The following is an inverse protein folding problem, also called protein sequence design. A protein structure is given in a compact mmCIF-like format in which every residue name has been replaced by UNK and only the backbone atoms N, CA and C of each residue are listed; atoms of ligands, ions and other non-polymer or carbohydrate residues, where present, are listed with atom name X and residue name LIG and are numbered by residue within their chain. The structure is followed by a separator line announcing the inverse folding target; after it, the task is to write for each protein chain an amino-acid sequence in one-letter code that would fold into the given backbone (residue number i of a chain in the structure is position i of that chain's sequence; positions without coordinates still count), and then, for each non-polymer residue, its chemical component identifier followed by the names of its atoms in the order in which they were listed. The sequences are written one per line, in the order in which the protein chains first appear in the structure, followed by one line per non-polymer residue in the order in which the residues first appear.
data_IF_998428663722
#
_entry.id   IF_998428663722
#
_cell.length_a   1.000
_cell.length_b   1.000
_cell.length_c   1.000
_cell.angle_alpha   90.00
_cell.angle_beta   90.00
_cell.angle_gamma   90.00
#
_symmetry.space_group_name_H-M   'P 1'
#
loop_
_entity.id
_entity.type
_entity.pdbx_description
1 polymer ?
#
# COMPACT_ATOMS: atom_id res chain seq x y z
N UNK A 1 -91.86 18.56 26.56
CA UNK A 1 -90.98 19.70 25.83
C UNK A 1 -89.77 20.07 27.31
N UNK A 2 -88.54 20.24 26.36
CA UNK A 2 -87.94 21.11 25.72
C UNK A 2 -87.58 22.12 26.57
N UNK A 3 -86.30 22.86 27.48
CA UNK A 3 -85.06 22.87 26.90
C UNK A 3 -84.59 23.73 27.87
N UNK A 4 -83.22 23.78 28.21
CA UNK A 4 -81.78 23.64 27.50
C UNK A 4 -80.87 23.05 28.81
N UNK A 5 -80.13 22.57 28.61
CA UNK A 5 -79.08 22.17 29.68
C UNK A 5 -77.41 22.84 28.44
N UNK A 6 -77.18 23.61 29.29
CA UNK A 6 -75.76 23.91 28.85
C UNK A 6 -74.94 24.75 30.37
N UNK A 7 -74.87 23.35 31.31
CA UNK A 7 -74.08 23.79 31.65
C UNK A 7 -72.02 23.60 31.68
N UNK A 8 -71.27 23.99 31.96
CA UNK A 8 -69.71 23.50 32.32
C UNK A 8 -69.01 22.87 31.07
N UNK A 9 -68.91 23.37 30.08
CA UNK A 9 -67.82 23.03 29.01
C UNK A 9 -66.73 24.17 28.76
N UNK A 10 -65.65 24.56 29.51
CA UNK A 10 -64.82 25.41 28.79
C UNK A 10 -63.74 24.91 29.73
N UNK A 11 -63.66 23.88 29.62
CA UNK A 11 -62.08 22.61 29.21
C UNK A 11 -62.49 21.27 28.99
N UNK A 12 -62.62 21.34 27.83
CA UNK A 12 -62.63 19.77 26.86
C UNK A 12 -62.09 19.97 26.08
N UNK A 13 -60.31 19.99 25.60
CA UNK A 13 -59.06 19.73 25.02
C UNK A 13 -59.23 20.16 23.61
N UNK A 14 -58.62 21.19 23.72
CA UNK A 14 -57.27 21.26 22.69
C UNK A 14 -56.68 20.76 23.62
N UNK A 15 -56.78 18.77 23.36
CA UNK A 15 -55.28 18.28 23.24
C UNK A 15 -54.85 18.96 22.09
N UNK A 16 -53.94 19.91 21.99
CA UNK A 16 -53.01 20.28 20.62
C UNK A 16 -52.10 18.80 21.14
N UNK A 17 -52.77 17.69 20.04
CA UNK A 17 -51.05 16.47 19.88
C UNK A 17 -49.88 17.09 19.94
N UNK A 18 -49.34 17.15 21.00
CA UNK A 18 -47.42 17.31 20.67
C UNK A 18 -47.53 15.98 20.08
N UNK A 19 -47.48 16.07 19.04
CA UNK A 19 -46.66 15.18 18.16
C UNK A 19 -45.35 15.32 18.57
N UNK A 20 -44.55 14.86 19.68
CA UNK A 20 -43.27 14.23 20.07
C UNK A 20 -42.38 13.50 18.88
N UNK A 21 -42.11 14.58 17.58
CA UNK A 21 -41.61 13.98 16.81
C UNK A 21 -39.99 13.86 17.01
N UNK A 22 -40.15 12.64 17.51
CA UNK A 22 -38.56 12.40 18.06
C UNK A 22 -37.97 12.58 16.97
N UNK A 23 -37.17 13.40 16.66
CA UNK A 23 -36.09 14.07 15.87
C UNK A 23 -34.92 12.66 15.99
N UNK A 24 -35.16 11.79 15.03
CA UNK A 24 -33.83 10.88 14.74
C UNK A 24 -32.68 11.14 14.68
N UNK A 25 -31.93 11.92 15.45
CA UNK A 25 -30.69 12.43 15.14
C UNK A 25 -29.66 11.67 15.13
N UNK A 26 -28.76 11.74 13.78
CA UNK A 26 -27.87 11.34 13.71
C UNK A 26 -26.80 12.05 13.72
N UNK A 27 -25.71 12.29 14.57
CA UNK A 27 -24.73 13.38 14.48
C UNK A 27 -23.52 12.64 14.85
N UNK A 28 -22.68 13.17 12.98
CA UNK A 28 -21.45 13.04 13.19
C UNK A 28 -20.84 13.94 13.45
N UNK A 29 -20.40 14.16 14.08
CA UNK A 29 -19.14 15.24 15.16
C UNK A 29 -17.93 15.50 13.99
N UNK A 30 -17.27 14.16 13.32
CA UNK A 30 -16.31 13.97 12.42
C UNK A 30 -16.05 13.96 10.87
N UNK A 31 -17.33 13.81 10.54
CA UNK A 31 -18.31 14.18 8.82
C UNK A 31 -17.48 13.25 7.75
N UNK A 32 -17.48 11.71 7.29
CA UNK A 32 -17.75 10.83 6.75
C UNK A 32 -16.95 9.39 7.46
N UNK A 33 -16.20 8.59 6.75
CA UNK A 33 -15.60 7.86 6.72
C UNK A 33 -14.65 7.56 6.45
N UNK A 34 -13.33 7.46 7.56
CA UNK A 34 -11.77 7.65 7.77
C UNK A 34 -11.85 5.99 8.56
N UNK A 35 -11.86 5.21 7.98
CA UNK A 35 -11.26 3.59 8.30
C UNK A 35 -10.06 3.65 9.61
N UNK A 36 -9.22 4.59 9.22
CA UNK A 36 -7.92 5.04 9.88
C UNK A 36 -7.88 5.78 10.57
N UNK A 37 -8.91 6.39 11.35
CA UNK A 37 -9.02 7.18 12.99
C UNK A 37 -10.28 6.70 13.47
N UNK A 38 -10.05 6.69 14.25
CA UNK A 38 -11.40 6.38 15.32
C UNK A 38 -11.98 7.33 15.39
N UNK A 39 -13.60 7.03 14.96
CA UNK A 39 -14.77 7.81 15.13
C UNK A 39 -16.00 7.40 16.03
N UNK A 40 -16.37 8.77 16.04
CA UNK A 40 -17.99 8.06 17.08
C UNK A 40 -19.10 9.06 15.97
N UNK A 41 -20.57 8.77 16.89
CA UNK A 41 -21.44 9.20 16.14
C UNK A 41 -22.20 9.17 17.85
N UNK A 42 -23.51 10.55 17.52
CA UNK A 42 -24.19 10.53 18.39
C UNK A 42 -25.86 9.90 17.57
N UNK A 43 -26.42 8.77 18.23
CA UNK A 43 -27.36 8.38 17.88
C UNK A 43 -28.37 8.21 18.76
N UNK A 44 -29.56 9.06 18.95
CA UNK A 44 -30.64 9.51 20.06
C UNK A 44 -29.94 9.50 20.84
N UNK A 45 -28.83 10.35 21.33
CA UNK A 45 -28.47 10.87 22.40
C UNK A 45 -27.18 9.93 23.11
N UNK A 46 -27.17 8.48 22.62
CA UNK A 46 -25.99 7.68 23.08
C UNK A 46 -25.06 7.98 22.18
N UNK A 47 -23.79 7.64 22.50
CA UNK A 47 -22.42 7.48 21.37
C UNK A 47 -22.39 6.13 21.23
N UNK A 48 -21.92 5.97 20.14
CA UNK A 48 -21.68 4.47 19.33
C UNK A 48 -20.05 4.95 18.67
N UNK A 49 -19.06 4.18 19.14
CA UNK A 49 -17.79 4.16 18.55
C UNK A 49 -17.48 3.07 17.76
N UNK A 50 -16.55 3.28 16.62
CA UNK A 50 -15.69 2.40 15.75
C UNK A 50 -14.90 1.49 16.63
N UNK A 51 -15.22 0.38 16.39
CA UNK A 51 -14.30 -0.84 17.38
C UNK A 51 -13.85 -2.22 16.15
N UNK A 52 -13.11 -2.58 16.81
CA UNK A 52 -11.93 -3.65 15.91
C UNK A 52 -13.14 -4.92 16.61
N UNK A 53 -13.32 -5.80 14.94
CA UNK A 53 -13.82 -7.18 15.69
C UNK A 53 -13.64 -7.93 16.33
N UNK A 54 -14.17 -8.64 17.04
CA UNK A 54 -14.09 -10.07 17.49
C UNK A 54 -13.81 -11.24 17.78
N UNK A 55 -13.10 -11.91 17.99
CA UNK A 55 -12.33 -13.00 18.18
C UNK A 55 -11.79 -13.50 16.68
N UNK A 56 -12.44 -14.17 15.48
CA UNK A 56 -11.74 -14.72 14.46
C UNK A 56 -11.98 -13.48 13.13
N UNK A 57 -13.06 -12.16 13.63
CA UNK A 57 -12.81 -10.99 12.87
C UNK A 57 -11.96 -10.02 13.26
N UNK A 58 -10.88 -10.01 14.24
CA UNK A 58 -10.06 -9.29 14.95
C UNK A 58 -9.39 -8.37 13.65
N UNK A 59 -9.22 -8.89 12.43
CA UNK A 59 -8.26 -7.88 11.75
C UNK A 59 -9.87 -6.85 10.95
N UNK A 60 -10.80 -6.68 11.31
CA UNK A 60 -12.12 -6.08 10.56
C UNK A 60 -12.22 -4.76 11.22
N UNK A 61 -12.50 -3.70 10.83
CA UNK A 61 -12.92 -2.00 11.58
C UNK A 61 -14.27 -2.25 11.39
N UNK A 62 -15.58 -1.72 12.36
CA UNK A 62 -16.64 -1.46 11.93
C UNK A 62 -16.76 -0.04 12.00
N UNK A 63 -17.04 0.80 11.25
CA UNK A 63 -17.10 2.39 11.21
C UNK A 63 -18.78 2.73 11.54
N UNK A 64 -19.36 3.38 12.59
CA UNK A 64 -20.14 4.07 12.53
C UNK A 64 -20.56 5.47 12.08
N UNK A 65 -21.42 5.76 10.95
CA UNK A 65 -21.44 6.91 10.24
C UNK A 65 -22.96 7.03 10.08
N UNK A 66 -22.94 8.57 9.94
CA UNK A 66 -24.71 9.07 9.47
C UNK A 66 -24.44 9.20 8.12
N UNK A 67 -26.12 8.30 7.44
CA UNK A 67 -26.86 9.02 6.23
C UNK A 67 -27.80 9.05 6.47
N UNK A 68 -28.73 10.02 5.79
CA UNK A 68 -29.30 10.49 5.55
C UNK A 68 -29.93 10.68 7.18
N UNK A 69 -29.58 10.88 8.18
CA UNK A 69 -29.91 11.41 9.50
C UNK A 69 -30.05 10.23 10.48
N UNK A 70 -29.96 8.75 9.57
CA UNK A 70 -30.08 7.39 9.92
C UNK A 70 -28.30 7.02 10.30
N UNK A 71 -28.28 6.28 11.31
CA UNK A 71 -27.09 5.39 12.11
C UNK A 71 -26.66 4.46 10.38
N UNK A 72 -25.70 4.06 10.45
CA UNK A 72 -24.40 2.98 9.43
C UNK A 72 -23.94 2.70 9.61
N UNK A 73 -23.48 1.59 9.62
CA UNK A 73 -22.15 0.81 9.81
C UNK A 73 -21.46 0.27 8.40
N UNK A 74 -20.53 0.55 8.33
CA UNK A 74 -19.14 0.08 7.38
C UNK A 74 -18.19 -0.86 8.60
N UNK A 75 -18.21 -1.99 7.83
CA UNK A 75 -17.05 -3.01 7.71
C UNK A 75 -16.05 -3.25 7.04
N UNK A 76 -14.67 -2.91 6.69
CA UNK A 76 -13.74 -3.52 6.60
C UNK A 76 -12.74 -4.21 6.79
N UNK A 77 -12.12 -4.70 6.28
CA UNK A 77 -10.34 -5.80 6.56
C UNK A 77 -8.96 -4.85 6.59
N UNK A 78 -8.91 -4.46 7.66
CA UNK A 78 -7.80 -3.67 7.41
C UNK A 78 -6.49 -4.56 7.53
N UNK A 79 -5.63 -3.95 6.47
CA UNK A 79 -4.32 -4.67 5.48
C UNK A 79 -3.29 -5.16 6.84
N UNK A 80 -3.16 -4.64 8.12
CA UNK A 80 -1.85 -4.13 9.32
C UNK A 80 -2.71 -5.01 10.45
N UNK A 81 -4.48 -5.35 10.73
CA UNK A 81 -4.43 -5.15 11.81
C UNK A 81 -5.66 -3.88 12.17
N UNK A 82 -6.71 -4.18 12.91
CA UNK A 82 -7.55 -3.36 13.61
C UNK A 82 -7.32 -3.16 15.14
N UNK A 83 -6.61 -1.86 15.81
CA UNK A 83 -6.29 -1.30 16.75
C UNK A 83 -7.25 -0.44 17.42
N UNK A 84 -7.59 -0.07 18.69
CA UNK A 84 -8.69 1.05 19.33
C UNK A 84 -9.82 1.04 18.22
N UNK A 85 -10.27 0.51 17.27
CA UNK A 85 -11.40 1.10 16.57
C UNK A 85 -10.63 1.95 15.46
N UNK A 86 -9.87 1.83 14.90
CA UNK A 86 -9.08 2.06 13.62
C UNK A 86 -8.48 1.21 13.28
N UNK A 87 -8.00 1.14 11.74
CA UNK A 87 -6.85 0.61 10.85
C UNK A 87 -5.48 1.01 11.16
N UNK A 88 -4.37 0.55 11.51
CA UNK A 88 -3.16 0.47 11.87
C UNK A 88 -2.59 1.13 9.98
N UNK A 89 -2.15 2.41 10.16
CA UNK A 89 -1.70 3.15 8.97
C UNK A 89 0.12 2.29 9.50
N UNK A 90 1.05 1.69 8.22
CA UNK A 90 2.14 1.73 8.15
C UNK A 90 2.47 3.05 7.86
N UNK A 91 3.03 3.91 9.45
CA UNK A 91 3.55 5.21 9.25
C UNK A 91 5.41 4.54 8.75
N UNK A 92 5.58 4.61 8.04
CA UNK A 92 7.36 4.38 8.01
C UNK A 92 7.99 4.90 9.27
N UNK A 93 8.29 4.77 10.11
CA UNK A 93 8.86 5.65 11.34
C UNK A 93 10.13 6.44 11.21
N UNK A 94 9.62 7.62 10.95
CA UNK A 94 10.53 8.88 11.06
C UNK A 94 10.12 9.25 12.59
N UNK A 95 10.70 8.21 13.58
CA UNK A 95 11.27 8.69 14.40
C UNK A 95 12.29 9.64 14.70
N UNK A 96 12.24 11.04 14.91
CA UNK A 96 13.33 11.60 15.11
C UNK A 96 14.42 10.97 16.40
N UNK A 97 14.94 10.29 15.42
CA UNK A 97 16.56 9.64 16.21
C UNK A 97 17.41 10.76 16.66
N UNK A 98 17.50 10.91 17.87
CA UNK A 98 18.77 11.94 18.51
C UNK A 98 20.21 11.29 17.87
N UNK A 99 20.43 11.79 16.97
CA UNK A 99 22.09 11.42 16.58
C UNK A 99 22.80 11.71 17.77
N UNK A 100 23.65 10.68 18.07
CA UNK A 100 25.21 11.34 18.66
C UNK A 100 25.97 11.87 17.67
N UNK A 101 26.54 12.81 18.14
CA UNK A 101 27.06 14.25 17.50
C UNK A 101 28.85 13.54 17.08
N UNK A 102 28.81 12.15 17.28
CA UNK A 102 30.09 11.80 16.87
C UNK A 102 29.99 10.43 15.84
N UNK A 103 29.17 11.18 14.23
CA UNK A 103 29.07 9.88 13.25
C UNK A 103 30.41 10.61 12.42
N UNK A 104 31.15 9.93 12.35
CA UNK A 104 32.56 10.44 11.14
C UNK A 104 31.67 9.07 9.65
N UNK A 105 31.78 10.21 8.83
CA UNK A 105 31.11 10.31 7.53
C UNK A 105 29.69 9.23 7.09
N UNK A 106 28.95 10.32 6.97
CA UNK A 106 27.98 9.73 6.11
C UNK A 106 28.42 8.56 5.03
N UNK A 107 27.96 7.62 5.23
CA UNK A 107 27.81 6.90 4.11
C UNK A 107 26.30 7.06 3.05
N UNK A 108 26.33 7.76 2.36
CA UNK A 108 25.50 8.10 1.15
C UNK A 108 24.85 6.98 0.70
N UNK A 109 23.63 6.74 1.08
CA UNK A 109 22.94 5.55 0.13
C UNK A 109 22.53 5.97 -0.99
N UNK A 110 23.65 4.97 -2.08
CA UNK A 110 23.01 5.18 -3.02
C UNK A 110 22.07 4.20 -3.86
N UNK A 111 21.47 4.08 -4.26
CA UNK A 111 20.07 3.72 -4.69
C UNK A 111 20.28 3.75 -6.41
N UNK A 112 20.54 2.05 -7.10
CA UNK A 112 20.77 2.25 -8.67
C UNK A 112 19.78 1.60 -8.89
N UNK A 113 19.30 1.76 -10.45
CA UNK A 113 18.28 0.78 -11.16
C UNK A 113 19.43 0.18 -12.17
N UNK A 114 20.48 -0.65 -11.40
CA UNK A 114 21.46 -1.44 -11.78
C UNK A 114 22.79 -1.72 -10.68
N UNK A 115 23.31 -1.98 -11.44
CA UNK A 115 24.90 -2.08 -10.13
C UNK A 115 25.56 -0.85 -9.69
N UNK A 116 25.66 -0.85 -8.95
CA UNK A 116 26.97 0.39 -7.95
C UNK A 116 27.89 -0.11 -8.05
N UNK A 117 29.11 0.60 -8.35
CA UNK A 117 30.60 0.38 -8.06
C UNK A 117 31.17 1.34 -8.10
N UNK A 118 31.66 1.63 -6.99
CA UNK A 118 32.47 3.07 -6.46
C UNK A 118 32.11 4.03 -7.01
N UNK A 119 30.53 4.10 -5.94
CA UNK A 119 29.45 5.72 -6.45
C UNK A 119 28.65 5.37 -7.87
N UNK A 120 29.27 4.92 -7.98
CA UNK A 120 28.34 5.16 -9.78
C UNK A 120 27.46 4.04 -9.86
N UNK A 121 26.33 4.18 -10.57
CA UNK A 121 25.45 3.26 -11.38
C UNK A 121 25.91 2.57 -13.07
N UNK A 122 25.64 1.19 -12.92
CA UNK A 122 25.61 0.60 -14.30
C UNK A 122 24.39 0.34 -14.71
N UNK A 123 24.05 0.24 -15.65
CA UNK A 123 22.94 -0.32 -16.50
C UNK A 123 23.35 -1.99 -16.40
N UNK A 124 21.86 -2.85 -16.42
CA UNK A 124 21.78 -4.00 -16.73
C UNK A 124 22.68 -4.59 -17.78
N UNK A 125 23.52 -5.54 -18.17
CA UNK A 125 24.14 -5.99 -19.04
C UNK A 125 25.41 -4.67 -18.86
N UNK A 126 25.94 -4.35 -18.26
CA UNK A 126 27.32 -3.61 -18.42
C UNK A 126 28.45 -4.05 -18.01
N UNK A 127 29.35 -4.21 -18.91
CA UNK A 127 30.37 -5.23 -18.76
C UNK A 127 31.92 -4.33 -18.08
N UNK A 128 32.45 -4.80 -17.42
CA UNK A 128 33.64 -4.17 -16.62
C UNK A 128 34.35 -5.11 -16.20
N UNK A 129 35.85 -5.17 -16.64
CA UNK A 129 36.99 -5.85 -15.91
C UNK A 129 36.83 -7.70 -15.93
N UNK A 130 36.19 -7.87 -16.72
CA UNK A 130 35.70 -9.57 -17.07
C UNK A 130 34.46 -9.69 -16.33
N UNK A 131 34.04 -9.08 -15.52
CA UNK A 131 32.43 -8.80 -15.19
C UNK A 131 31.48 -8.35 -15.95
N UNK A 132 30.13 -8.28 -15.53
CA UNK A 132 29.02 -7.97 -15.87
C UNK A 132 28.04 -7.50 -15.04
N UNK A 133 27.16 -6.33 -15.02
CA UNK A 133 25.80 -6.03 -13.99
C UNK A 133 24.30 -7.28 -14.26
N UNK A 134 24.45 -8.07 -13.55
CA UNK A 134 23.57 -8.86 -13.49
C UNK A 134 22.32 -8.00 -13.31
N UNK A 135 20.82 -9.03 -13.54
CA UNK A 135 19.81 -8.53 -13.12
C UNK A 135 19.80 -8.54 -11.49
N UNK A 136 20.29 -9.03 -10.71
CA UNK A 136 20.25 -9.23 -9.33
C UNK A 136 20.95 -7.83 -9.12
N UNK A 137 21.74 -7.34 -9.65
CA UNK A 137 22.09 -5.70 -9.49
C UNK A 137 23.50 -5.94 -8.58
N UNK A 138 24.19 -7.00 -9.14
CA UNK A 138 25.50 -7.44 -8.36
C UNK A 138 26.37 -7.57 -10.11
N UNK A 139 27.97 -7.19 -9.64
CA UNK A 139 28.63 -7.42 -10.83
C UNK A 139 29.33 -9.01 -10.63
N UNK A 140 28.83 -9.98 -11.41
CA UNK A 140 29.38 -11.19 -11.12
C UNK A 140 30.37 -11.68 -12.91
N UNK A 141 31.27 -12.45 -12.74
CA UNK A 141 32.02 -12.67 -13.43
C UNK A 141 31.31 -13.63 -14.51
N UNK A 142 32.13 -13.21 -16.02
CA UNK A 142 31.75 -13.49 -17.06
C UNK A 142 31.79 -15.17 -17.16
N UNK A 143 31.40 -15.97 -18.09
CA UNK A 143 31.76 -17.19 -17.90
C UNK A 143 32.55 -17.21 -19.69
N UNK A 144 33.73 -18.51 -19.34
CA UNK A 144 34.15 -18.99 -20.33
C UNK A 144 33.00 -19.98 -21.50
N UNK A 145 33.82 -20.03 -22.70
CA UNK A 145 33.31 -21.15 -23.54
C UNK A 145 32.95 -22.52 -22.69
N UNK A 146 32.09 -22.68 -23.27
CA UNK A 146 30.89 -23.91 -22.80
C UNK A 146 30.66 -24.22 -22.08
N UNK A 147 30.07 -22.90 -20.82
CA UNK A 147 29.56 -22.83 -19.80
C UNK A 147 27.73 -22.16 -20.81
N UNK A 148 26.98 -22.43 -19.68
CA UNK A 148 25.16 -22.30 -20.08
C UNK A 148 25.07 -21.07 -19.20
N UNK A 149 24.47 -20.09 -20.77
CA UNK A 149 24.21 -18.91 -20.34
C UNK A 149 22.88 -18.69 -20.54
N UNK A 150 22.17 -17.34 -20.10
CA UNK A 150 20.87 -16.85 -20.87
C UNK A 150 20.66 -15.77 -21.78
N UNK A 151 22.45 -14.70 -21.85
CA UNK A 151 21.73 -13.53 -22.43
C UNK A 151 23.57 -13.67 -22.69
N UNK A 152 23.82 -12.48 -23.75
CA UNK A 152 25.29 -12.53 -24.39
C UNK A 152 26.42 -11.96 -23.48
N UNK A 153 25.62 -11.14 -22.27
CA UNK A 153 26.50 -10.01 -21.52
C UNK A 153 27.05 -10.78 -20.38
N UNK A 154 26.45 -12.47 -20.29
CA UNK A 154 27.27 -13.30 -18.59
C UNK A 154 28.82 -13.69 -19.95
N UNK A 155 28.78 -14.20 -21.28
CA UNK A 155 29.89 -14.54 -21.69
C UNK A 155 31.17 -13.85 -22.62
N UNK A 156 32.72 -14.18 -21.61
CA UNK A 156 33.28 -13.38 -21.77
C UNK A 156 33.78 -12.76 -23.37
N UNK A 157 33.12 -13.69 -24.37
CA UNK A 157 33.36 -13.22 -25.52
C UNK A 157 31.90 -12.57 -26.48
N UNK A 158 31.12 -12.19 -25.30
CA UNK A 158 29.85 -11.77 -25.85
C UNK A 158 28.79 -12.59 -26.46
N UNK A 159 29.28 -13.64 -26.57
CA UNK A 159 28.28 -14.54 -27.28
C UNK A 159 27.95 -16.14 -26.43
N UNK A 160 26.29 -15.82 -26.60
CA UNK A 160 25.47 -16.73 -25.91
C UNK A 160 24.56 -17.08 -27.11
N UNK A 161 25.00 -18.42 -27.71
CA UNK A 161 23.86 -19.34 -28.89
C UNK A 161 23.42 -20.68 -28.01
N UNK A 162 22.18 -20.67 -28.31
CA UNK A 162 21.64 -22.10 -27.88
C UNK A 162 21.89 -22.35 -26.60
N UNK A 163 22.30 -21.07 -25.66
CA UNK A 163 22.00 -21.39 -24.38
C UNK A 163 23.27 -21.86 -23.48
N UNK A 164 24.44 -21.62 -24.66
CA UNK A 164 25.98 -22.01 -24.16
C UNK A 164 26.75 -20.65 -24.92
N UNK A 165 27.91 -20.56 -23.62
CA UNK A 165 28.97 -19.33 -24.04
C UNK A 165 30.13 -19.93 -25.68
N UNK A 166 30.07 -19.47 -26.67
CA UNK A 166 30.97 -19.57 -27.10
C UNK A 166 32.23 -19.14 -27.54
N UNK A 167 33.23 -19.60 -27.58
CA UNK A 167 34.84 -18.86 -27.62
C UNK A 167 35.01 -17.87 -28.94
N UNK A 168 35.42 -16.28 -28.45
CA UNK A 168 35.13 -15.72 -29.49
C UNK A 168 36.37 -16.04 -30.85
N UNK A 169 37.37 -16.85 -30.41
CA UNK A 169 38.50 -16.65 -30.95
C UNK A 169 37.81 -18.19 -32.52
N UNK A 170 36.88 -19.43 -32.21
CA UNK A 170 36.30 -19.90 -32.58
C UNK A 170 35.03 -18.88 -33.81
N UNK A 171 34.96 -18.30 -33.33
CA UNK A 171 33.73 -17.41 -33.73
C UNK A 171 34.50 -16.24 -35.32
N UNK A 172 35.61 -16.12 -34.57
CA UNK A 172 36.62 -15.41 -35.52
C UNK A 172 37.11 -16.29 -36.55
N UNK A 173 37.50 -16.81 -36.81
CA UNK A 173 38.14 -18.22 -37.66
C UNK A 173 37.06 -18.80 -38.55
N UNK A 174 35.85 -18.96 -37.94
CA UNK A 174 34.35 -19.29 -38.64
C UNK A 174 33.98 -18.59 -39.37
N UNK A 175 34.21 -16.79 -39.08
CA UNK A 175 33.33 -15.70 -39.89
C UNK A 175 34.56 -15.78 -41.10
N UNK A 176 35.92 -15.49 -40.84
CA UNK A 176 37.15 -15.46 -41.65
C UNK A 176 37.15 -16.91 -42.72
N UNK A 177 36.75 -18.06 -42.44
CA UNK A 177 36.26 -18.84 -43.42
C UNK A 177 34.59 -18.89 -44.63
N UNK A 178 33.96 -18.21 -43.79
CA UNK A 178 33.24 -17.56 -44.83
C UNK A 178 33.50 -16.49 -45.75
N UNK A 179 33.61 -15.16 -45.28
CA UNK A 179 34.31 -14.39 -45.46
C UNK A 179 35.70 -14.71 -46.87
N UNK A 180 35.85 -15.82 -46.96
CA UNK A 180 37.32 -16.21 -48.10
C UNK A 180 36.12 -17.14 -48.84
N UNK A 181 34.90 -17.64 -48.58
CA UNK A 181 34.29 -18.80 -49.63
C UNK A 181 33.51 -17.90 -50.26
N UNK A 182 32.51 -16.43 -49.83
CA UNK A 182 31.67 -16.01 -50.33
C UNK A 182 32.32 -14.52 -50.47
N UNK A 183 33.22 -13.47 -50.15
CA UNK A 183 33.85 -12.78 -50.61
C UNK A 183 35.07 -12.69 -51.45
#
# INVERSE_FOLDING_TARGET
MKQKIILSIAILSLLSLAVFVSAQDCIDNEAGVDFYKKGSILWNGEKLEDHCGEMQMANQVYEYYCEDDFQQIKAIECSNGCEDGACIKLVPEEEPVELPEDIDEEEEILICQGCPLNKKCYPFGYRKSGNYCSDEQEFIVQKKADFVCDNNFECDSNLCINSECISGSLWTKFMKFLSNLFG
#
